data_IF_140019586681
#
_entry.id   IF_140019586681
#
_cell.length_a   1.000
_cell.length_b   1.000
_cell.length_c   1.000
_cell.angle_alpha   90.00
_cell.angle_beta   90.00
_cell.angle_gamma   90.00
#
_symmetry.space_group_name_H-M   'P 1'
#
loop_
_entity.id
_entity.type
_entity.pdbx_description
1 polymer ?
#
# COMPACT_ATOMS: atom_id res chain seq x y z
N UNK A 1 11.97 3.38 7.68
CA UNK A 1 12.04 4.84 7.76
C UNK A 1 11.18 5.22 6.14
N UNK A 2 12.20 4.46 4.90
CA UNK A 2 11.76 5.09 3.81
C UNK A 2 10.53 4.84 3.08
N UNK A 3 9.88 3.26 3.47
CA UNK A 3 8.61 3.02 2.88
C UNK A 3 7.39 4.30 3.82
N UNK A 4 7.73 4.83 4.64
CA UNK A 4 6.64 5.65 5.30
C UNK A 4 6.59 7.18 4.59
N UNK A 5 8.41 7.29 4.00
CA UNK A 5 8.17 8.86 3.34
C UNK A 5 7.66 8.59 1.91
N UNK A 6 7.79 7.35 1.26
CA UNK A 6 7.15 7.35 -0.05
C UNK A 6 5.66 6.26 0.33
N UNK A 7 5.24 6.34 1.24
CA UNK A 7 3.87 6.32 1.60
C UNK A 7 2.89 7.99 1.74
N UNK A 8 3.77 8.44 2.80
CA UNK A 8 3.30 9.87 2.71
C UNK A 8 3.36 10.49 0.71
N UNK A 9 4.42 10.81 0.16
CA UNK A 9 4.34 11.07 -0.96
C UNK A 9 3.13 10.64 -1.63
N UNK A 10 3.28 9.25 -1.76
CA UNK A 10 2.14 8.54 -2.75
C UNK A 10 0.62 8.74 -2.43
N UNK A 11 0.71 8.91 -0.99
CA UNK A 11 -1.08 9.48 -0.85
C UNK A 11 -1.57 10.66 -1.41
N UNK A 12 -0.86 11.71 -1.03
CA UNK A 12 -0.97 13.20 -1.82
C UNK A 12 -0.54 12.83 -3.41
N UNK A 13 -0.03 12.36 -3.59
CA UNK A 13 -0.15 12.41 -5.41
C UNK A 13 -1.40 11.90 -5.78
N UNK A 14 -1.93 10.80 -5.07
CA UNK A 14 -3.29 10.10 -5.10
C UNK A 14 -4.55 10.80 -5.07
N UNK A 15 -4.41 11.78 -3.97
CA UNK A 15 -5.06 13.01 -3.84
C UNK A 15 -4.93 14.30 -4.80
N UNK A 16 -4.10 14.46 -5.24
CA UNK A 16 -4.00 15.30 -6.56
C UNK A 16 -4.23 14.62 -7.67
N UNK A 17 -4.03 13.60 -8.06
CA UNK A 17 -4.63 12.87 -9.02
C UNK A 17 -6.74 12.94 -8.81
N UNK A 18 -7.05 13.03 -7.32
CA UNK A 18 -8.51 12.90 -7.26
C UNK A 18 -8.74 14.12 -7.98
N UNK A 19 -8.39 15.40 -6.97
CA UNK A 19 -8.79 16.72 -7.26
C UNK A 19 -8.18 17.10 -8.66
N UNK A 20 -7.71 16.60 -10.06
CA UNK A 20 -7.74 17.21 -11.22
C UNK A 20 -8.33 16.83 -11.95
N UNK A 21 -8.92 14.95 -11.12
CA UNK A 21 -10.16 14.68 -11.88
C UNK A 21 -11.36 15.61 -11.64
N UNK A 22 -11.74 15.87 -10.45
CA UNK A 22 -12.98 17.06 -9.95
C UNK A 22 -12.57 18.14 -10.56
N UNK A 23 -11.18 19.01 -11.12
CA UNK A 23 -11.67 19.91 -11.76
C UNK A 23 -12.10 19.87 -12.93
N UNK A 24 -11.77 18.21 -13.78
CA UNK A 24 -12.73 18.44 -14.67
C UNK A 24 -13.77 17.89 -14.99
N UNK A 25 -14.29 17.45 -14.31
CA UNK A 25 -16.01 16.91 -13.46
C UNK A 25 -16.65 18.15 -13.21
N UNK A 26 -16.33 19.36 -12.44
CA UNK A 26 -16.73 20.49 -11.89
C UNK A 26 -16.70 21.22 -12.41
N UNK A 27 -17.47 21.28 -13.79
CA UNK A 27 -16.77 22.92 -14.79
C UNK A 27 -17.79 24.08 -14.15
N UNK A 28 -18.38 23.91 -13.36
CA UNK A 28 -19.42 25.35 -13.00
C UNK A 28 -18.41 26.03 -12.31
N UNK A 29 -18.28 27.80 -12.48
CA UNK A 29 -17.20 28.49 -11.76
C UNK A 29 -17.44 28.74 -10.23
N UNK A 30 -18.55 28.46 -9.87
CA UNK A 30 -18.84 28.94 -8.58
C UNK A 30 -17.57 27.72 -7.59
N UNK A 31 -17.44 26.58 -8.14
CA UNK A 31 -16.40 25.62 -6.95
C UNK A 31 -15.17 25.65 -8.05
N UNK A 32 -14.55 25.99 -9.05
CA UNK A 32 -13.55 26.10 -9.12
C UNK A 32 -12.51 26.75 -8.22
N UNK A 33 -12.91 27.69 -7.95
CA UNK A 33 -11.95 28.62 -7.34
C UNK A 33 -11.32 28.13 -5.63
N UNK A 34 -12.55 27.09 -5.07
CA UNK A 34 -11.93 26.08 -3.82
C UNK A 34 -11.58 25.10 -4.47
N UNK A 35 -11.75 24.46 -5.51
CA UNK A 35 -10.83 23.38 -5.84
C UNK A 35 -9.40 23.42 -6.14
N UNK A 36 -9.25 24.73 -7.01
CA UNK A 36 -8.07 24.92 -7.45
C UNK A 36 -7.11 25.29 -6.33
N UNK A 37 -7.93 26.09 -4.75
CA UNK A 37 -7.02 26.32 -3.65
C UNK A 37 -6.77 24.83 -2.85
N UNK A 38 -7.60 24.48 -2.57
CA UNK A 38 -6.95 22.85 -2.73
C UNK A 38 -6.25 22.20 -2.93
N UNK A 39 -6.40 21.94 -4.58
CA UNK A 39 -4.97 21.45 -5.15
C UNK A 39 -3.79 22.65 -5.13
N UNK A 40 -3.60 23.70 -5.01
CA UNK A 40 -2.53 24.41 -4.95
C UNK A 40 -1.66 24.03 -3.06
N UNK A 41 -2.92 23.75 -2.08
CA UNK A 41 -2.07 23.28 -0.88
C UNK A 41 -1.77 21.52 -0.80
N UNK A 42 -2.27 20.84 -1.44
CA UNK A 42 -1.44 19.82 -1.69
C UNK A 42 -0.61 19.41 -2.45
N UNK A 43 -0.24 20.84 -3.10
CA UNK A 43 0.72 20.60 -4.22
C UNK A 43 2.37 21.07 -3.51
N UNK A 44 1.84 22.32 -2.54
CA UNK A 44 2.66 22.68 -1.43
C UNK A 44 3.14 21.73 -0.69
N UNK A 45 2.04 20.70 0.31
CA UNK A 45 2.74 20.02 0.95
C UNK A 45 3.62 18.78 0.28
N UNK A 46 3.11 18.53 -1.03
CA UNK A 46 3.62 17.31 -1.64
C UNK A 46 5.30 17.61 -1.70
N UNK A 47 5.22 18.87 -2.30
CA UNK A 47 6.51 19.51 -2.56
C UNK A 47 8.07 19.33 -0.96
N UNK A 48 7.01 19.84 0.22
CA UNK A 48 7.03 19.61 1.41
C UNK A 48 7.88 18.09 1.68
N UNK A 49 6.87 17.12 1.73
CA UNK A 49 6.94 16.22 1.86
C UNK A 49 8.57 15.27 1.02
N UNK A 50 8.12 15.86 -0.12
CA UNK A 50 9.76 15.07 -0.83
C UNK A 50 11.04 15.40 -0.23
N UNK A 51 11.09 16.31 0.58
CA UNK A 51 11.98 16.63 1.04
C UNK A 51 12.52 15.42 2.30
N UNK A 52 11.42 14.71 2.60
CA UNK A 52 11.50 13.78 3.36
C UNK A 52 11.69 12.31 2.44
N UNK A 53 11.53 11.92 1.51
CA UNK A 53 12.05 11.50 0.49
C UNK A 53 13.15 11.18 0.56
N UNK A 54 13.76 12.65 -0.05
CA UNK A 54 15.02 12.87 -0.67
C UNK A 54 15.97 12.31 0.54
N UNK A 55 16.03 12.53 2.07
CA UNK A 55 16.97 12.76 2.94
C UNK A 55 16.67 11.26 3.20
N UNK A 56 15.82 10.42 2.94
CA UNK A 56 15.13 8.93 2.75
C UNK A 56 15.89 8.00 1.87
N UNK A 57 16.06 8.91 0.63
CA UNK A 57 16.89 7.64 -0.37
C UNK A 57 18.79 8.22 -0.27
N UNK A 58 18.78 9.43 0.43
CA UNK A 58 20.37 9.90 0.77
C UNK A 58 20.86 9.07 2.16
N UNK A 59 20.10 8.60 3.30
CA UNK A 59 20.40 7.81 4.10
C UNK A 59 20.67 6.30 3.66
N UNK A 60 19.72 5.91 2.72
CA UNK A 60 19.79 4.48 1.86
C UNK A 60 21.06 4.22 1.47
N UNK A 61 21.52 5.44 0.34
CA UNK A 61 22.55 5.30 -0.28
C UNK A 61 23.62 5.02 0.68
N UNK A 62 23.88 6.35 2.01
CA UNK A 62 24.47 6.51 2.88
C UNK A 62 25.20 5.17 3.73
N UNK A 63 24.16 4.27 3.89
CA UNK A 63 24.08 3.21 4.65
C UNK A 63 24.43 2.20 3.55
N UNK A 64 24.26 2.27 2.21
CA UNK A 64 25.26 0.73 1.14
C UNK A 64 23.82 0.16 0.93
N UNK A 65 22.87 0.53 1.52
CA UNK A 65 21.89 -0.89 1.63
C UNK A 65 21.83 -2.01 0.36
N UNK A 66 21.61 -1.90 -0.82
CA UNK A 66 21.67 -1.93 -1.91
C UNK A 66 22.76 -2.95 -1.89
N UNK A 67 24.30 -2.48 -1.96
CA UNK A 67 25.59 -3.07 -2.15
C UNK A 67 25.48 -4.28 -0.78
N UNK A 68 24.92 -3.94 0.63
CA UNK A 68 24.94 -4.96 1.80
C UNK A 68 24.03 -6.03 1.05
N UNK A 69 22.72 -6.34 0.60
CA UNK A 69 21.79 -6.71 -0.11
C UNK A 69 22.47 -7.71 -0.61
N UNK A 70 23.13 -7.07 -1.75
CA UNK A 70 24.11 -8.08 -2.97
C UNK A 70 24.59 -8.88 -2.25
N UNK A 71 26.05 -8.28 -1.47
CA UNK A 71 26.68 -9.23 -0.43
C UNK A 71 26.01 -10.19 0.06
N UNK A 72 24.84 -10.12 0.14
CA UNK A 72 24.38 -11.18 1.82
C UNK A 72 23.59 -12.28 -0.01
N UNK A 73 23.00 -11.76 -0.70
CA UNK A 73 22.01 -12.38 -1.20
C UNK A 73 23.02 -13.16 -2.19
N UNK A 74 24.24 -12.89 -2.87
CA UNK A 74 24.83 -13.19 -4.01
C UNK A 74 25.82 -14.92 -3.48
N UNK A 75 25.88 -15.37 -2.24
CA UNK A 75 26.52 -16.87 -2.02
C UNK A 75 25.32 -17.19 -1.62
N UNK A 76 24.11 -17.04 -1.11
CA UNK A 76 22.75 -17.76 -1.23
C UNK A 76 22.71 -18.65 -2.77
N UNK A 77 22.50 -17.48 -3.13
CA UNK A 77 21.86 -17.55 -5.01
C UNK A 77 22.77 -18.62 -5.64
N UNK A 78 24.04 -18.51 -5.18
CA UNK A 78 25.55 -19.46 -5.78
C UNK A 78 24.92 -21.08 -4.92
N UNK A 79 24.72 -21.13 -4.03
CA UNK A 79 24.50 -22.35 -2.96
C UNK A 79 23.22 -22.59 -3.64
N UNK A 80 22.24 -22.09 -3.97
CA UNK A 80 21.03 -22.48 -4.68
C UNK A 80 21.04 -23.23 -5.66
N UNK A 81 22.03 -22.92 -6.96
CA UNK A 81 22.07 -23.73 -8.29
C UNK A 81 21.74 -25.37 -7.70
N UNK A 82 22.62 -25.41 -6.60
CA UNK A 82 22.61 -26.77 -6.46
C UNK A 82 21.46 -27.59 -5.34
N UNK A 83 20.69 -27.05 -5.01
CA UNK A 83 19.25 -27.01 -3.97
C UNK A 83 18.35 -27.45 -4.78
N UNK A 84 17.61 -29.01 -4.38
CA UNK A 84 16.28 -28.57 -4.61
C UNK A 84 15.51 -27.15 -3.62
N UNK A 85 14.88 -26.33 -4.48
CA UNK A 85 14.16 -25.48 -4.01
C UNK A 85 12.79 -26.21 -3.54
N UNK A 86 12.06 -27.17 -4.12
CA UNK A 86 10.69 -27.55 -3.67
C UNK A 86 10.74 -28.35 -2.45
N UNK A 87 11.19 -28.31 -1.45
CA UNK A 87 10.95 -29.27 0.15
C UNK A 87 9.57 -29.50 0.54
N UNK A 88 9.48 -30.29 1.20
CA UNK A 88 7.96 -30.47 2.16
C UNK A 88 8.22 -29.25 3.61
N UNK A 89 9.57 -28.80 3.68
CA UNK A 89 9.75 -27.73 4.38
C UNK A 89 9.44 -26.17 4.02
N UNK A 90 9.85 -26.33 2.87
CA UNK A 90 9.41 -24.84 2.21
C UNK A 90 7.77 -24.71 1.95
N UNK A 91 7.02 -25.76 1.80
CA UNK A 91 5.96 -25.91 1.22
C UNK A 91 5.17 -25.61 2.37
N UNK A 92 5.62 -26.10 3.79
CA UNK A 92 4.78 -26.09 5.20
C UNK A 92 5.20 -24.60 5.64
N UNK A 93 6.09 -23.94 5.44
CA UNK A 93 6.54 -22.07 5.29
C UNK A 93 5.21 -21.83 4.69
N UNK A 94 5.21 -21.35 3.48
CA UNK A 94 4.03 -21.44 2.83
C UNK A 94 2.82 -21.36 2.88
N UNK A 95 2.88 -22.24 4.00
CA UNK A 95 1.02 -22.77 3.96
C UNK A 95 0.78 -22.12 5.16
N UNK A 96 1.79 -21.84 6.55
CA UNK A 96 1.50 -21.69 7.53
C UNK A 96 1.51 -20.57 7.29
N UNK A 97 2.38 -19.52 6.69
CA UNK A 97 2.60 -18.37 6.13
C UNK A 97 1.21 -17.36 5.44
N UNK A 98 0.66 -18.23 4.39
CA UNK A 98 -0.72 -17.50 3.88
C UNK A 98 -1.87 -17.79 5.19
N UNK A 99 -2.01 -18.62 5.64
CA UNK A 99 -2.80 -19.50 6.83
C UNK A 99 -2.96 -17.85 7.85
N UNK A 100 -1.94 -17.96 8.36
CA UNK A 100 -1.61 -16.69 9.39
C UNK A 100 -2.80 -15.37 8.55
N UNK A 101 -2.16 -15.16 7.84
CA UNK A 101 -2.60 -13.56 6.83
C UNK A 101 -3.92 -14.23 6.55
N UNK A 102 -4.48 -15.40 6.06
CA UNK A 102 -6.47 -15.50 6.16
C UNK A 102 -6.43 -15.64 7.35
N UNK A 103 -6.06 -16.05 8.77
CA UNK A 103 -6.65 -15.71 10.06
C UNK A 103 -6.33 -14.02 10.69
N UNK A 104 -5.17 -13.44 9.59
CA UNK A 104 -5.67 -11.84 10.49
C UNK A 104 -6.54 -10.99 9.66
N UNK A 105 -7.13 -11.83 8.31
CA UNK A 105 -8.04 -11.05 7.57
C UNK A 105 -9.50 -11.26 8.02
N UNK A 106 -9.97 -12.37 8.30
CA UNK A 106 -10.98 -12.94 8.80
C UNK A 106 -11.66 -12.43 10.02
N UNK A 107 -10.22 -12.21 11.44
CA UNK A 107 -10.75 -11.24 12.35
C UNK A 107 -11.30 -10.35 12.03
N UNK A 108 -11.38 -9.50 11.07
CA UNK A 108 -11.96 -8.07 10.64
C UNK A 108 -13.35 -8.32 9.88
N UNK A 109 -13.97 -9.42 9.85
CA UNK A 109 -15.27 -9.57 9.71
C UNK A 109 -16.18 -9.18 9.93
N UNK A 110 -16.61 -9.52 11.52
CA UNK A 110 -17.56 -8.98 12.21
C UNK A 110 -17.75 -7.35 11.95
N UNK A 111 -16.40 -6.58 11.53
CA UNK A 111 -16.54 -5.33 11.40
C UNK A 111 -17.18 -4.71 10.49
N UNK A 112 -17.12 -5.19 8.77
CA UNK A 112 -17.63 -5.14 7.93
C UNK A 112 -18.41 -4.12 7.70
N UNK A 113 -19.95 -4.50 8.41
CA UNK A 113 -21.29 -4.13 8.48
C UNK A 113 -21.09 -3.08 9.08
N UNK A 114 -20.76 -2.10 9.76
CA UNK A 114 -20.58 -1.11 10.27
C UNK A 114 -19.60 0.30 9.47
N UNK A 115 -19.99 1.31 8.98
CA UNK A 115 -18.85 1.89 8.41
C UNK A 115 -18.46 2.64 9.08
N UNK A 116 -18.76 2.70 10.27
CA UNK A 116 -18.15 3.81 11.42
C UNK A 116 -16.86 3.06 12.08
N UNK A 117 -16.37 1.93 11.43
CA UNK A 117 -15.43 1.24 12.24
C UNK A 117 -14.17 1.22 11.61
N UNK A 118 -13.92 2.89 10.88
CA UNK A 118 -12.85 3.10 9.92
C UNK A 118 -11.95 2.75 10.50
N UNK A 119 -11.04 2.27 11.60
CA UNK A 119 -9.84 1.71 11.67
C UNK A 119 -9.83 0.37 11.98
N UNK A 120 -10.95 -0.58 12.35
CA UNK A 120 -11.19 -1.99 11.90
C UNK A 120 -10.89 -2.20 9.88
N UNK A 121 -11.65 -1.60 8.86
CA UNK A 121 -12.03 -1.11 7.93
C UNK A 121 -10.24 -1.10 6.92
N UNK A 122 -9.64 -0.16 7.56
CA UNK A 122 -8.02 0.25 7.56
C UNK A 122 -7.41 -0.67 7.62
N UNK A 123 -7.22 -1.34 9.12
CA UNK A 123 -6.71 -2.56 9.47
C UNK A 123 -6.80 -3.49 8.52
N UNK A 124 -8.04 -3.92 8.27
CA UNK A 124 -8.16 -5.24 7.35
C UNK A 124 -8.25 -4.94 6.18
N UNK A 125 -7.69 -3.48 4.98
CA UNK A 125 -7.20 -3.26 4.17
C UNK A 125 -5.39 -3.53 4.02
N UNK A 126 -5.13 -3.30 5.27
CA UNK A 126 -3.51 -3.74 5.38
C UNK A 126 -3.50 -5.60 5.29
N UNK A 127 -4.16 -6.10 6.40
CA UNK A 127 -4.64 -7.42 6.01
C UNK A 127 -4.69 -7.96 5.02
N UNK A 128 -5.19 -7.76 3.85
CA UNK A 128 -5.89 -7.57 2.32
C UNK A 128 -4.13 -7.86 1.99
N UNK A 129 -3.60 -6.65 1.96
CA UNK A 129 -2.39 -6.45 1.33
C UNK A 129 -1.78 -7.27 1.71
N UNK A 130 -1.26 -7.61 2.97
CA UNK A 130 -0.52 -8.93 3.54
C UNK A 130 -0.32 -10.03 3.00
N UNK A 131 -1.85 -10.42 2.91
CA UNK A 131 -2.08 -11.81 2.46
C UNK A 131 -1.65 -12.17 1.17
N UNK A 132 -2.33 -10.82 -0.16
CA UNK A 132 -1.67 -10.75 -1.37
C UNK A 132 -0.15 -10.87 -1.49
N UNK A 133 0.57 -10.30 -0.82
CA UNK A 133 1.83 -10.46 -1.23
C UNK A 133 2.12 -11.94 -0.64
N UNK A 134 1.94 -12.41 0.69
CA UNK A 134 2.34 -13.42 1.25
C UNK A 134 1.75 -14.81 -0.27
N UNK A 135 1.11 -14.66 -0.82
CA UNK A 135 0.56 -15.66 -1.89
C UNK A 135 1.24 -15.31 -3.43
N UNK A 136 1.70 -13.94 -3.74
CA UNK A 136 2.89 -14.02 -4.90
C UNK A 136 3.97 -14.20 -4.65
N UNK A 137 4.76 -14.23 -3.15
CA UNK A 137 5.60 -14.70 -2.78
C UNK A 137 5.94 -16.22 -3.17
N UNK A 138 4.72 -16.80 -2.85
CA UNK A 138 5.05 -18.03 -3.01
C UNK A 138 4.38 -19.06 -4.02
N UNK A 139 3.28 -18.25 -4.90
CA UNK A 139 3.28 -18.52 -6.51
C UNK A 139 3.49 -19.38 -6.87
N UNK A 140 5.00 -19.68 -7.57
CA UNK A 140 5.57 -20.24 -8.17
C UNK A 140 5.68 -21.99 -7.45
N UNK A 141 5.61 -22.18 -6.19
CA UNK A 141 5.56 -22.72 -5.39
C UNK A 141 4.20 -23.88 -5.64
N UNK A 142 3.77 -23.33 -5.59
CA UNK A 142 1.56 -23.66 -5.92
C UNK A 142 1.69 -23.75 -7.77
N UNK A 143 2.29 -22.96 -8.45
CA UNK A 143 2.20 -24.01 -9.60
C UNK A 143 1.54 -22.41 -10.23
N UNK A 144 0.94 -21.76 -9.89
CA UNK A 144 0.11 -20.18 -10.35
C UNK A 144 -1.10 -20.99 -10.02
N UNK A 145 -1.83 -21.95 -9.13
CA UNK A 145 -2.62 -22.16 -8.72
C UNK A 145 -3.41 -20.85 -7.63
N UNK A 146 -2.80 -20.43 -6.96
CA UNK A 146 -2.92 -18.82 -6.28
C UNK A 146 -3.59 -17.48 -7.27
N UNK A 147 -3.31 -17.90 -8.46
CA UNK A 147 -3.48 -16.73 -9.22
C UNK A 147 -5.18 -15.94 -8.97
N UNK A 148 -6.20 -17.24 -8.79
CA UNK A 148 -7.42 -16.40 -8.71
C UNK A 148 -7.76 -15.96 -6.74
N UNK A 149 -6.95 -16.18 -6.26
CA UNK A 149 -6.76 -15.60 -4.74
C UNK A 149 -6.41 -14.57 -4.62
N UNK A 150 -4.93 -14.51 -5.36
CA UNK A 150 -4.29 -13.21 -5.29
C UNK A 150 -5.12 -12.00 -6.29
N UNK A 151 -6.28 -12.45 -6.87
CA UNK A 151 -6.74 -11.84 -7.94
C UNK A 151 -8.34 -11.15 -7.10
N UNK A 152 -8.43 -11.96 -5.79
CA UNK A 152 -9.64 -11.70 -5.66
C UNK A 152 -9.09 -10.69 -3.88
N UNK A 153 -7.90 -11.14 -3.17
CA UNK A 153 -7.49 -10.40 -2.46
C UNK A 153 -6.86 -8.91 -3.35
N UNK A 154 -6.44 -8.92 -4.22
CA UNK A 154 -6.13 -6.90 -4.84
C UNK A 154 -7.50 -6.73 -5.32
N UNK A 155 -8.37 -7.18 -5.86
CA UNK A 155 -10.20 -6.91 -5.72
C UNK A 155 -10.82 -6.02 -4.29
N UNK A 156 -10.57 -6.92 -3.43
CA UNK A 156 -10.59 -6.82 -1.97
C UNK A 156 -10.02 -5.45 -1.22
N UNK A 157 -8.69 -5.15 -1.64
CA UNK A 157 -7.70 -4.49 -1.29
C UNK A 157 -8.27 -3.11 -1.74
N UNK A 158 -8.02 -3.08 -3.41
CA UNK A 158 -9.20 -2.41 -4.10
C UNK A 158 -10.12 -1.50 -3.47
N UNK A 159 -11.01 -1.94 -3.40
CA UNK A 159 -11.88 -1.65 -2.60
C UNK A 159 -12.32 -1.55 -1.40
N UNK A 160 -11.15 -1.65 -0.33
CA UNK A 160 -11.14 -0.80 1.21
C UNK A 160 -10.26 0.01 0.94
N UNK A 161 -9.00 0.54 -0.27
CA UNK A 161 -8.67 1.25 -0.66
C UNK A 161 -9.43 2.91 -1.02
N UNK A 162 -10.41 2.49 -1.74
CA UNK A 162 -11.65 3.46 -1.84
C UNK A 162 -12.47 4.11 -0.84
N UNK A 163 -12.86 3.07 0.40
CA UNK A 163 -13.15 3.71 1.18
C UNK A 163 -12.43 4.37 2.19
N UNK A 164 -11.00 3.75 2.11
CA UNK A 164 -9.99 4.46 2.92
C UNK A 164 -9.78 6.09 2.49
N UNK A 165 -9.71 6.13 1.32
CA UNK A 165 -9.61 7.33 0.44
C UNK A 165 -10.81 8.62 0.85
N UNK A 166 -11.66 7.87 0.91
CA UNK A 166 -13.23 8.46 1.15
C UNK A 166 -12.71 8.75 2.72
N UNK A 167 -12.58 8.70 3.50
CA UNK A 167 -12.69 8.70 5.14
C UNK A 167 -11.16 9.78 5.38
N UNK A 168 -10.21 10.00 4.39
CA UNK A 168 -9.04 10.71 4.59
C UNK A 168 -10.08 12.01 4.05
N UNK A 169 -11.04 12.11 2.96
CA UNK A 169 -12.00 13.27 2.10
C UNK A 169 -12.44 13.55 3.17
N UNK A 170 -13.45 13.13 3.95
CA UNK A 170 -14.40 13.20 4.92
C UNK A 170 -13.64 14.11 6.06
N UNK A 171 -12.74 13.69 6.42
CA UNK A 171 -11.42 14.37 7.61
C UNK A 171 -10.98 15.56 6.96
N UNK A 172 -10.28 15.62 5.51
CA UNK A 172 -9.38 16.66 5.14
C UNK A 172 -10.21 17.97 5.06
N UNK A 173 -10.90 17.57 4.23
CA UNK A 173 -12.32 18.80 3.61
C UNK A 173 -12.82 19.68 4.59
N UNK A 174 -13.52 19.06 6.10
CA UNK A 174 -13.76 20.16 6.58
C UNK A 174 -12.81 21.17 7.42
N UNK A 175 -11.44 20.51 7.58
CA UNK A 175 -10.14 21.21 8.21
C UNK A 175 -9.62 22.17 7.25
N UNK A 176 -9.58 21.52 5.99
CA UNK A 176 -9.15 22.99 4.85
C UNK A 176 -10.30 23.71 4.68
N UNK A 177 -11.15 23.86 5.24
CA UNK A 177 -12.41 25.29 5.08
C UNK A 177 -12.15 25.82 6.22
N UNK A 178 -11.58 25.48 7.22
CA UNK A 178 -11.35 26.47 8.72
C UNK A 178 -10.12 27.08 8.37
N UNK A 179 -9.35 26.43 7.40
CA UNK A 179 -7.86 27.45 7.34
C UNK A 179 -8.22 28.69 6.12
#
# INVERSE_FOLDING_TARGET
KITRALGEARDLDVQLEVIEAALGEFADPVFQPGIKRLKLRLTQRRAEVQQHVDAAMDRMLADQLIERLEAWATPLLEQSKSVYLYTPALYQLAFQGIQVRIDELLAHVPYITDPQNVLELHAMRISAKRLRYAMETFEELYGGQLKPYITTARKLQDQLGAIHDLDVWIVMIPQFIEE
#
